data_IF_124977503630
#
_entry.id   IF_124977503630
#
_cell.length_a   1.000
_cell.length_b   1.000
_cell.length_c   1.000
_cell.angle_alpha   90.00
_cell.angle_beta   90.00
_cell.angle_gamma   90.00
#
_symmetry.space_group_name_H-M   'P 1'
#
loop_
_entity.id
_entity.type
_entity.pdbx_description
1 polymer ?
#
# COMPACT_ATOMS: atom_id res chain seq x y z
N UNK A 1 6.61 3.83 13.96
CA UNK A 1 5.15 3.43 14.59
C UNK A 1 4.63 2.03 13.90
N UNK A 2 4.57 1.26 13.15
CA UNK A 2 4.14 0.78 12.23
C UNK A 2 4.61 -0.93 13.29
N UNK A 3 5.56 -0.54 12.94
CA UNK A 3 6.87 -1.84 13.62
C UNK A 3 6.42 -1.97 15.22
N UNK A 4 6.39 -0.54 15.87
CA UNK A 4 5.99 -1.02 17.22
C UNK A 4 4.82 -1.28 17.87
N UNK A 5 3.84 -0.80 16.91
CA UNK A 5 2.39 -1.30 17.48
C UNK A 5 1.58 -2.09 16.86
N UNK A 6 2.34 -3.15 15.90
CA UNK A 6 2.46 -4.13 15.41
C UNK A 6 1.12 -4.15 14.66
N UNK A 7 1.33 -3.08 13.40
CA UNK A 7 0.18 -3.09 12.82
C UNK A 7 -0.03 -4.01 11.59
N UNK A 8 -0.83 -4.41 11.62
CA UNK A 8 -1.53 -5.37 10.58
C UNK A 8 -1.78 -4.98 8.87
N UNK A 9 -2.66 -4.14 9.17
CA UNK A 9 -3.85 -2.83 7.94
C UNK A 9 -3.74 -1.40 8.23
N UNK A 10 -3.18 -1.12 7.27
CA UNK A 10 -3.53 0.38 7.38
C UNK A 10 -4.30 0.75 5.81
N UNK A 11 -4.10 2.19 5.64
CA UNK A 11 -4.70 2.45 4.16
C UNK A 11 -3.75 4.22 4.23
N UNK A 12 -3.64 4.41 2.86
CA UNK A 12 -2.84 5.63 2.60
C UNK A 12 -3.36 6.20 0.78
N UNK A 13 -2.53 7.13 0.49
CA UNK A 13 -2.27 7.72 -0.74
C UNK A 13 -0.96 7.70 -1.42
N UNK A 14 -1.32 7.13 -2.37
CA UNK A 14 0.15 6.88 -3.25
C UNK A 14 1.82 7.78 -2.68
N UNK A 15 1.84 9.49 -2.42
CA UNK A 15 2.51 9.59 -2.36
C UNK A 15 3.16 9.53 -0.52
N UNK A 16 2.19 8.78 0.74
CA UNK A 16 2.73 8.40 1.44
C UNK A 16 3.30 6.74 1.46
N UNK A 17 2.71 6.28 0.62
CA UNK A 17 3.68 4.87 0.09
C UNK A 17 4.75 5.17 -0.16
N UNK A 18 5.16 6.14 -1.14
CA UNK A 18 6.27 7.15 -1.72
C UNK A 18 7.22 7.01 -0.33
N UNK A 19 6.86 7.92 0.29
CA UNK A 19 7.74 8.82 1.48
C UNK A 19 7.73 7.79 2.78
N UNK A 20 6.27 6.43 3.00
CA UNK A 20 6.79 5.51 3.79
C UNK A 20 8.32 4.32 3.36
N UNK A 21 8.30 4.01 2.30
CA UNK A 21 8.86 3.44 1.26
C UNK A 21 10.54 3.77 1.38
N UNK A 22 10.53 4.73 0.92
CA UNK A 22 11.82 5.96 1.25
C UNK A 22 12.15 6.04 2.82
N UNK A 23 11.82 6.02 3.76
CA UNK A 23 12.10 6.33 5.10
C UNK A 23 12.34 4.84 5.66
N UNK A 24 11.64 4.17 5.19
CA UNK A 24 11.58 1.69 4.99
C UNK A 24 13.05 1.79 4.60
N UNK A 25 13.65 1.90 3.60
CA UNK A 25 15.14 1.42 3.12
C UNK A 25 16.21 2.31 3.83
N UNK A 26 15.80 3.66 4.19
CA UNK A 26 16.94 4.64 4.96
C UNK A 26 16.97 4.19 6.13
N UNK A 27 16.10 3.54 7.22
CA UNK A 27 15.67 3.00 8.61
C UNK A 27 16.03 1.86 8.70
N UNK A 28 16.21 0.77 7.60
CA UNK A 28 16.42 -0.50 7.78
C UNK A 28 15.83 -1.56 8.59
N UNK A 29 13.91 -0.81 8.17
CA UNK A 29 12.58 -1.29 9.02
C UNK A 29 12.14 -2.54 8.29
N UNK A 30 11.76 -3.73 8.53
CA UNK A 30 11.17 -4.58 7.76
C UNK A 30 9.51 -4.75 8.33
N UNK A 31 9.01 -3.63 7.09
CA UNK A 31 7.47 -3.73 6.55
C UNK A 31 6.85 -5.68 6.20
N UNK A 32 7.69 -6.44 5.81
CA UNK A 32 7.04 -7.43 5.29
C UNK A 32 5.94 -7.96 6.05
N UNK A 33 4.35 -8.23 5.42
CA UNK A 33 3.49 -8.40 5.76
C UNK A 33 2.39 -7.85 5.83
N UNK A 34 2.90 -6.20 5.96
CA UNK A 34 1.93 -5.50 5.92
C UNK A 34 0.98 -5.33 4.81
N UNK A 35 -0.56 -5.01 4.94
CA UNK A 35 -1.62 -4.99 4.26
C UNK A 35 -1.93 -3.50 3.90
N UNK A 36 -2.46 -2.99 3.19
CA UNK A 36 -2.14 -1.19 2.61
C UNK A 36 -3.58 -1.33 1.80
N UNK A 37 -4.59 -0.46 2.14
CA UNK A 37 -5.38 0.02 0.90
C UNK A 37 -4.81 1.13 0.45
N UNK A 38 -4.73 1.32 -0.86
CA UNK A 38 -4.10 2.68 -1.45
C UNK A 38 -5.28 3.34 -2.30
N UNK A 39 -5.68 4.05 -2.11
CA UNK A 39 -6.86 5.30 -2.38
C UNK A 39 -6.12 6.89 -2.73
N UNK A 40 -7.49 7.04 -3.10
CA UNK A 40 -7.16 9.00 -3.64
C UNK A 40 -6.56 9.09 -5.06
N UNK A 41 -5.88 8.26 -5.32
CA UNK A 41 -5.41 8.47 -6.71
C UNK A 41 -4.80 7.19 -7.40
N UNK A 42 -4.46 7.05 -8.51
CA UNK A 42 -3.86 5.72 -9.52
C UNK A 42 -2.48 5.83 -8.89
N UNK A 43 -2.42 4.35 -8.17
CA UNK A 43 -1.01 3.91 -8.43
C UNK A 43 0.04 3.42 -8.91
N UNK A 44 1.18 4.65 -9.25
CA UNK A 44 1.91 4.07 -10.38
C UNK A 44 2.40 2.59 -10.02
N UNK A 45 2.75 2.25 -11.34
CA UNK A 45 3.21 0.96 -11.49
C UNK A 45 4.49 0.50 -10.75
N UNK A 46 5.79 1.74 -10.95
CA UNK A 46 6.61 1.74 -10.13
C UNK A 46 6.87 1.77 -9.07
N UNK A 47 5.80 2.57 -8.04
CA UNK A 47 5.63 2.48 -6.55
C UNK A 47 5.19 1.26 -6.21
N UNK A 48 3.90 0.76 -6.89
CA UNK A 48 3.35 -0.77 -6.79
C UNK A 48 4.47 -2.05 -6.63
N UNK A 49 5.67 -1.90 -7.63
CA UNK A 49 7.05 -2.87 -7.69
C UNK A 49 7.92 -2.60 -6.68
N UNK A 50 7.99 -1.31 -5.89
CA UNK A 50 8.72 -1.06 -4.96
C UNK A 50 8.08 -1.89 -3.54
N UNK A 51 6.26 -1.18 -3.48
CA UNK A 51 5.72 -1.85 -2.08
C UNK A 51 5.55 -3.52 -2.12
N UNK A 52 5.68 -4.03 -3.36
CA UNK A 52 5.67 -5.55 -3.56
C UNK A 52 7.39 -5.96 -2.92
N UNK A 53 7.84 -5.45 -3.63
CA UNK A 53 9.87 -5.82 -2.84
C UNK A 53 10.21 -5.22 -1.63
N UNK A 54 9.03 -4.55 -1.03
CA UNK A 54 9.21 -4.23 0.18
C UNK A 54 8.18 -5.15 1.26
N UNK A 55 7.82 -6.37 0.68
CA UNK A 55 7.04 -7.27 1.08
C UNK A 55 5.72 -6.52 1.56
N UNK A 56 5.35 -5.57 1.20
CA UNK A 56 3.64 -4.81 1.54
C UNK A 56 2.83 -5.47 0.20
N UNK A 57 1.90 -5.95 1.20
CA UNK A 57 0.70 -6.27 0.04
C UNK A 57 -0.87 -5.18 -0.02
N UNK A 58 -1.19 -4.62 -0.88
CA UNK A 58 -1.81 -4.19 -1.26
C UNK A 58 -2.89 -3.89 -2.17
N UNK A 59 -3.94 -3.21 -1.57
CA UNK A 59 -5.45 -2.78 -2.68
C UNK A 59 -5.42 -1.48 -3.01
N UNK A 60 -5.73 -1.28 -4.49
CA UNK A 60 -6.14 -0.17 -4.87
C UNK A 60 -7.59 -0.01 -4.40
N UNK A 61 -8.09 1.06 -4.02
CA UNK A 61 -9.25 1.32 -3.92
C UNK A 61 -9.80 2.82 -4.45
N UNK A 62 -11.20 2.43 -4.91
CA UNK A 62 -11.72 3.49 -5.63
C UNK A 62 -12.90 3.80 -5.30
N UNK A 63 -13.19 5.29 -5.51
CA UNK A 63 -14.37 5.75 -4.45
C UNK A 63 -14.10 7.23 -4.80
N UNK A 64 -15.39 7.76 -4.22
CA UNK A 64 -15.43 9.28 -3.67
C UNK A 64 -16.38 9.42 -2.23
N UNK A 65 -16.41 10.71 -1.65
CA UNK A 65 -16.58 10.95 -0.34
C UNK A 65 -18.42 10.74 -0.79
N UNK A 66 -19.13 11.43 -2.15
CA UNK A 66 -20.50 11.22 -2.27
C UNK A 66 -20.54 9.45 -2.18
N UNK A 67 -19.42 8.29 -2.04
CA UNK A 67 -20.36 7.19 -2.35
C UNK A 67 -19.58 6.08 -1.01
N UNK A 68 -19.61 6.89 0.38
CA UNK A 68 -19.10 6.45 1.19
C UNK A 68 -18.47 5.23 1.46
N UNK A 69 -16.52 6.06 1.56
CA UNK A 69 -15.97 6.36 0.41
C UNK A 69 -15.44 5.32 -0.75
N UNK A 70 -15.80 4.15 -0.43
CA UNK A 70 -15.60 3.03 -1.13
C UNK A 70 -16.46 2.49 -2.23
N UNK A 71 -16.00 2.49 -4.02
CA UNK A 71 -16.76 2.13 -4.86
C UNK A 71 -16.04 0.58 -5.45
N UNK A 72 -15.15 0.39 -5.54
CA UNK A 72 -14.22 -0.74 -6.07
C UNK A 72 -13.03 -0.78 -5.53
N UNK A 73 -12.79 -2.42 -5.56
CA UNK A 73 -11.41 -2.24 -4.75
C UNK A 73 -10.74 -3.61 -5.78
N UNK A 74 -9.01 -3.59 -6.19
CA UNK A 74 -8.34 -4.41 -6.95
C UNK A 74 -7.83 -5.45 -5.86
N UNK A 75 -8.11 -6.73 -5.92
CA UNK A 75 -7.33 -8.16 -5.36
C UNK A 75 -5.92 -8.53 -6.47
N UNK A 76 -4.74 -8.34 -6.60
CA UNK A 76 -3.96 -8.58 -6.69
C UNK A 76 -3.11 -10.39 -6.53
N UNK A 77 -3.93 -11.21 -7.05
CA UNK A 77 -3.04 -12.35 -7.07
C UNK A 77 -1.47 -12.97 -7.26
N UNK A 78 -0.68 -13.71 -6.43
CA UNK A 78 0.26 -13.92 -6.82
C UNK A 78 0.45 -14.31 -8.22
N UNK A 79 -0.36 -15.61 -8.55
CA UNK A 79 -0.78 -16.09 -10.11
C UNK A 79 -0.92 -14.87 -10.89
N UNK A 80 -1.08 -13.66 -10.72
CA UNK A 80 -1.11 -12.37 -11.99
C UNK A 80 0.01 -11.82 -11.75
N UNK A 81 1.29 -12.08 -10.92
CA UNK A 81 2.54 -11.39 -10.69
C UNK A 81 3.34 -12.16 -11.88
N UNK A 82 3.67 -11.39 -12.71
CA UNK A 82 4.89 -12.09 -14.55
C UNK A 82 6.13 -11.86 -13.78
#
# INVERSE_FOLDING_TARGET
LIKKEGVTYTHCVPTILGMLLLGVEMEGVDLSGLKMIIGGAALPGGLANQALKAGIKFYCGYGLSETCPLLTATDLKDDMLD
#
